data_IF_343585171283
#
_entry.id   IF_343585171283
#
_cell.length_a   1.000
_cell.length_b   1.000
_cell.length_c   1.000
_cell.angle_alpha   90.00
_cell.angle_beta   90.00
_cell.angle_gamma   90.00
#
_symmetry.space_group_name_H-M   'P 1'
#
loop_
_entity.id
_entity.type
_entity.pdbx_description
1 polymer ?
#
# COMPACT_ATOMS: atom_id res chain seq x y z
N UNK A 1 -2.67 15.50 -54.49
CA UNK A 1 -1.74 15.14 -53.70
C UNK A 1 -0.65 15.41 -52.89
N UNK A 2 -1.20 14.52 -51.57
CA UNK A 2 -0.04 15.53 -50.57
C UNK A 2 1.47 14.66 -50.70
N UNK A 3 2.34 15.44 -50.30
CA UNK A 3 3.85 15.00 -50.27
C UNK A 3 4.33 13.87 -49.03
N UNK A 4 3.84 12.63 -49.40
CA UNK A 4 4.47 11.46 -48.19
C UNK A 4 5.36 12.07 -47.11
N UNK A 5 6.11 12.42 -47.32
CA UNK A 5 7.32 13.60 -46.36
C UNK A 5 6.88 14.76 -45.83
N UNK A 6 5.57 15.18 -45.75
CA UNK A 6 5.37 16.29 -44.99
C UNK A 6 5.10 15.57 -43.53
N UNK A 7 5.18 16.24 -42.34
CA UNK A 7 5.35 15.82 -41.21
C UNK A 7 3.80 16.73 -40.62
N UNK A 8 3.38 15.25 -39.89
CA UNK A 8 2.07 16.11 -39.30
C UNK A 8 1.78 16.88 -38.49
N UNK A 9 2.82 17.66 -38.13
CA UNK A 9 2.67 19.00 -37.11
C UNK A 9 2.59 19.96 -38.50
N UNK A 10 2.93 20.02 -39.75
CA UNK A 10 2.13 20.76 -40.39
C UNK A 10 0.86 20.80 -41.16
N UNK A 11 0.07 19.85 -40.30
CA UNK A 11 -1.27 19.66 -40.47
C UNK A 11 -1.83 20.46 -39.18
N UNK A 12 -2.53 21.36 -39.83
CA UNK A 12 -3.66 21.81 -39.18
C UNK A 12 -4.78 21.33 -38.40
N UNK A 13 -4.81 20.91 -37.52
CA UNK A 13 -5.07 19.29 -36.91
C UNK A 13 -5.57 19.92 -35.12
N UNK A 14 -6.64 20.37 -35.31
CA UNK A 14 -7.57 20.45 -34.36
C UNK A 14 -8.02 19.37 -33.23
N UNK A 15 -8.46 19.66 -32.54
CA UNK A 15 -9.05 18.59 -31.02
C UNK A 15 -10.90 18.04 -31.88
N UNK A 16 -10.39 17.29 -32.10
CA UNK A 16 -11.83 16.27 -33.17
C UNK A 16 -11.62 15.89 -34.17
N UNK A 17 -10.39 16.44 -34.89
CA UNK A 17 -10.16 15.99 -36.26
C UNK A 17 -9.66 14.87 -36.73
N UNK A 18 -10.02 13.83 -37.55
CA UNK A 18 -10.23 12.78 -38.13
C UNK A 18 -9.13 12.86 -39.52
N UNK A 19 -7.92 12.06 -39.18
CA UNK A 19 -6.95 11.88 -40.33
C UNK A 19 -7.47 10.55 -41.14
N UNK A 20 -7.35 10.84 -42.42
CA UNK A 20 -7.29 9.42 -43.39
C UNK A 20 -6.18 8.96 -43.90
N UNK A 21 -5.93 7.89 -43.78
CA UNK A 21 -4.46 7.76 -44.37
C UNK A 21 -5.03 6.78 -45.91
N UNK A 22 -4.56 7.73 -47.13
CA UNK A 22 -4.71 6.92 -48.22
C UNK A 22 -3.14 6.40 -48.70
N UNK A 23 -3.03 5.09 -48.98
CA UNK A 23 -2.11 4.70 -49.78
C UNK A 23 -3.02 3.52 -50.30
N UNK A 24 -1.87 3.76 -51.98
CA UNK A 24 -2.21 2.78 -53.21
C UNK A 24 -1.19 1.62 -52.90
N UNK A 25 -2.28 0.48 -52.71
CA UNK A 25 -1.78 -0.86 -52.32
C UNK A 25 -2.81 -1.81 -51.91
N UNK A 26 -2.99 -2.88 -52.04
CA UNK A 26 -3.96 -3.83 -51.26
C UNK A 26 -3.37 -4.37 -50.00
N UNK A 27 -4.11 -4.04 -48.73
CA UNK A 27 -3.64 -4.71 -47.49
C UNK A 27 -4.13 -5.43 -47.19
N UNK A 28 -2.80 -6.30 -47.02
CA UNK A 28 -2.89 -7.55 -46.73
C UNK A 28 -2.80 -7.39 -45.31
N UNK A 29 -4.44 -7.54 -44.67
CA UNK A 29 -4.67 -7.35 -43.44
C UNK A 29 -3.98 -8.46 -42.59
N UNK A 30 -3.22 -9.40 -41.82
CA UNK A 30 -3.23 -10.48 -40.93
C UNK A 30 -4.51 -10.58 -40.55
N UNK A 31 -5.61 -11.41 -40.45
CA UNK A 31 -6.52 -11.43 -40.22
C UNK A 31 -6.13 -11.69 -39.05
N UNK A 32 -7.51 -11.92 -37.81
CA UNK A 32 -7.16 -12.13 -36.30
C UNK A 32 -6.85 -14.02 -36.63
N UNK A 33 -5.41 -14.18 -35.88
CA UNK A 33 -5.31 -15.32 -35.69
C UNK A 33 -6.17 -16.24 -34.89
N UNK A 34 -7.17 -16.79 -36.16
CA UNK A 34 -8.08 -17.77 -36.16
C UNK A 34 -7.15 -19.30 -35.67
N UNK A 35 -6.80 -19.30 -34.38
CA UNK A 35 -6.76 -20.70 -33.98
C UNK A 35 -8.15 -21.23 -33.79
N UNK A 36 -8.36 -22.61 -34.87
CA UNK A 36 -9.48 -22.93 -34.92
C UNK A 36 -9.76 -23.49 -33.10
N UNK A 37 -11.20 -22.78 -33.18
CA UNK A 37 -11.73 -23.46 -31.46
C UNK A 37 -11.59 -24.80 -31.66
N UNK A 38 -11.09 -25.46 -31.52
CA UNK A 38 -10.57 -26.41 -31.02
C UNK A 38 -11.10 -27.74 -29.77
N UNK A 39 -11.89 -26.94 -29.39
CA UNK A 39 -12.63 -28.07 -27.95
C UNK A 39 -14.07 -27.87 -27.74
N UNK A 40 -14.85 -27.34 -29.17
CA UNK A 40 -16.74 -28.03 -29.19
C UNK A 40 -16.49 -30.10 -29.10
N UNK A 41 -16.23 -30.10 -27.68
CA UNK A 41 -16.02 -31.96 -27.47
C UNK A 41 -14.74 -32.70 -26.47
N UNK A 42 -13.90 -31.40 -25.97
CA UNK A 42 -12.97 -31.93 -24.85
C UNK A 42 -14.60 -32.02 -23.92
N UNK A 43 -14.76 -33.24 -23.42
CA UNK A 43 -15.02 -33.29 -22.29
C UNK A 43 -14.59 -32.32 -20.81
N UNK A 44 -15.14 -31.65 -20.24
CA UNK A 44 -14.22 -31.26 -19.05
C UNK A 44 -14.27 -32.20 -18.20
N UNK A 45 -12.57 -33.02 -17.73
CA UNK A 45 -12.26 -33.31 -17.28
C UNK A 45 -12.43 -32.87 -15.89
N UNK A 46 -12.70 -34.19 -15.32
CA UNK A 46 -12.56 -33.91 -13.36
C UNK A 46 -11.35 -33.08 -12.88
N UNK A 47 -10.59 -33.10 -13.56
CA UNK A 47 -8.69 -32.17 -13.58
C UNK A 47 -9.36 -30.79 -14.06
N UNK A 48 -9.97 -30.73 -15.18
CA UNK A 48 -10.45 -29.30 -15.52
C UNK A 48 -11.34 -28.66 -14.69
N UNK A 49 -12.50 -29.26 -14.35
CA UNK A 49 -13.33 -28.99 -13.24
C UNK A 49 -12.40 -28.66 -12.03
N UNK A 50 -11.68 -29.52 -11.31
CA UNK A 50 -10.81 -29.43 -9.94
C UNK A 50 -10.20 -27.73 -10.25
N UNK A 51 -9.44 -27.67 -11.48
CA UNK A 51 -8.64 -26.37 -11.78
C UNK A 51 -9.36 -25.15 -11.80
N UNK A 52 -10.92 -24.97 -11.55
CA UNK A 52 -11.59 -24.12 -11.89
C UNK A 52 -12.35 -23.82 -10.15
N UNK A 53 -12.04 -24.75 -9.66
CA UNK A 53 -11.97 -24.28 -8.30
C UNK A 53 -11.23 -23.69 -7.48
N UNK A 54 -11.72 -23.00 -6.64
CA UNK A 54 -10.30 -21.76 -6.10
C UNK A 54 -10.35 -22.32 -4.60
N UNK A 55 -8.96 -22.76 -4.76
CA UNK A 55 -8.02 -23.23 -3.46
C UNK A 55 -7.64 -22.25 -2.49
N UNK A 56 -8.26 -22.36 -1.05
CA UNK A 56 -7.06 -21.54 -0.46
C UNK A 56 -6.04 -22.37 0.14
N UNK A 57 -4.50 -22.28 0.02
CA UNK A 57 -3.43 -22.71 0.67
C UNK A 57 -2.93 -22.10 1.99
N UNK A 58 -1.99 -21.88 2.49
CA UNK A 58 -1.25 -21.16 2.97
C UNK A 58 0.05 -21.36 1.64
N UNK A 59 0.81 -19.61 1.54
CA UNK A 59 1.42 -19.57 1.15
C UNK A 59 2.93 -19.20 1.91
N UNK A 60 4.04 -20.14 1.49
CA UNK A 60 4.81 -20.69 2.37
C UNK A 60 5.69 -18.91 2.38
N UNK A 61 6.10 -18.48 1.21
CA UNK A 61 7.19 -17.45 1.11
C UNK A 61 6.82 -15.79 0.98
N UNK A 62 6.78 -14.93 1.48
CA UNK A 62 6.12 -13.98 1.05
C UNK A 62 7.49 -13.68 -0.69
N UNK A 63 6.60 -12.73 -1.48
CA UNK A 63 7.49 -12.19 -2.30
C UNK A 63 8.39 -10.87 -1.83
N UNK A 64 8.64 -10.41 -0.36
CA UNK A 64 8.69 -9.20 0.20
C UNK A 64 9.52 -10.65 1.02
N UNK A 65 11.37 -10.24 0.34
CA UNK A 65 12.11 -10.96 1.39
C UNK A 65 12.43 -10.43 2.97
N UNK A 66 12.75 -9.10 3.27
CA UNK A 66 12.15 -8.20 4.19
C UNK A 66 11.78 -6.85 4.35
N UNK A 67 11.57 -6.23 5.15
CA UNK A 67 10.77 -4.81 5.80
C UNK A 67 12.28 -4.57 6.92
N UNK A 68 12.48 -3.04 6.32
CA UNK A 68 12.94 -2.23 7.58
C UNK A 68 12.94 -0.95 7.63
N UNK A 69 12.48 -0.53 8.73
CA UNK A 69 12.14 0.60 9.51
C UNK A 69 12.70 1.97 9.56
N UNK A 70 13.29 2.77 8.90
CA UNK A 70 14.19 4.08 9.93
C UNK A 70 13.79 4.35 11.17
N UNK A 71 15.00 3.75 11.89
CA UNK A 71 15.01 4.23 13.02
C UNK A 71 13.93 5.44 14.14
N UNK A 72 14.45 6.43 13.28
CA UNK A 72 13.72 7.46 13.62
C UNK A 72 12.25 8.16 13.63
N UNK A 73 11.56 7.51 12.50
CA UNK A 73 10.42 6.91 11.60
C UNK A 73 9.75 6.04 13.00
N UNK A 74 9.80 4.96 12.84
CA UNK A 74 9.62 3.68 13.73
C UNK A 74 9.58 4.60 15.12
N UNK A 75 10.46 5.65 15.93
CA UNK A 75 10.49 6.23 17.22
C UNK A 75 9.59 6.64 17.43
N UNK A 76 9.10 7.95 16.38
CA UNK A 76 8.53 8.90 16.46
C UNK A 76 7.16 8.25 16.18
N UNK A 77 6.78 7.40 15.41
CA UNK A 77 5.69 6.64 15.12
C UNK A 77 5.04 6.38 16.87
N UNK A 78 6.28 5.70 17.28
CA UNK A 78 6.04 5.15 18.81
C UNK A 78 5.94 6.02 19.45
N UNK A 79 6.29 7.03 19.80
CA UNK A 79 6.33 8.09 20.71
C UNK A 79 4.89 8.81 20.50
N UNK A 80 4.31 8.95 19.62
CA UNK A 80 2.33 10.18 19.11
C UNK A 80 2.20 8.96 19.53
N UNK A 81 1.80 7.74 18.91
CA UNK A 81 0.71 6.90 19.52
C UNK A 81 0.62 6.81 21.13
N UNK A 82 1.77 6.44 22.19
CA UNK A 82 2.27 6.30 23.05
C UNK A 82 1.38 7.61 23.69
N UNK A 83 2.10 8.89 23.59
CA UNK A 83 1.71 10.06 24.00
C UNK A 83 0.22 10.07 23.92
N UNK A 84 -0.80 10.39 22.98
CA UNK A 84 -1.85 11.32 22.19
C UNK A 84 -3.15 10.44 22.69
N UNK A 85 -3.10 9.05 22.27
CA UNK A 85 -4.19 7.58 22.15
C UNK A 85 -4.33 6.47 22.85
N UNK A 86 -3.04 6.56 24.08
CA UNK A 86 -2.93 5.08 25.07
C UNK A 86 -3.45 3.62 24.31
N UNK A 87 -3.18 3.86 22.79
CA UNK A 87 -3.57 2.61 22.12
C UNK A 87 -5.38 2.39 21.98
N UNK A 88 -5.81 3.59 22.03
CA UNK A 88 -7.85 3.52 22.79
C UNK A 88 -8.10 3.45 20.92
N UNK A 89 -7.82 3.76 20.28
CA UNK A 89 -8.35 4.00 19.07
C UNK A 89 -7.07 3.41 17.68
N UNK A 90 -7.60 2.77 16.59
CA UNK A 90 -6.35 2.52 15.37
C UNK A 90 -6.08 3.66 15.13
N UNK A 91 -4.63 3.86 14.28
CA UNK A 91 -4.37 4.72 13.35
C UNK A 91 -3.56 3.94 12.78
N UNK A 92 -3.79 4.62 10.86
CA UNK A 92 -2.83 3.79 10.11
C UNK A 92 -1.98 4.87 8.93
N UNK A 93 -1.36 4.55 8.70
CA UNK A 93 -0.91 5.32 7.33
C UNK A 93 0.13 4.61 6.43
N UNK A 94 0.54 5.16 5.67
CA UNK A 94 1.20 4.60 4.13
C UNK A 94 2.55 4.88 3.89
N UNK A 95 2.85 3.64 3.92
CA UNK A 95 4.59 3.90 4.52
C UNK A 95 5.13 3.82 2.84
N UNK A 96 6.52 4.46 2.94
CA UNK A 96 7.20 5.37 1.83
C UNK A 96 8.67 4.55 1.94
N UNK A 97 9.49 4.55 0.37
CA UNK A 97 10.43 4.39 0.63
C UNK A 97 11.38 3.77 -0.95
N UNK A 98 12.15 2.37 -0.83
CA UNK A 98 12.53 1.93 -1.70
C UNK A 98 12.51 0.58 -2.02
N UNK A 99 12.09 -0.42 -3.05
CA UNK A 99 12.20 -1.80 -3.01
C UNK A 99 13.39 -2.46 -4.30
N UNK A 100 14.16 -3.06 -3.50
CA UNK A 100 15.40 -3.69 -3.70
C UNK A 100 15.03 -4.31 -5.14
N UNK A 101 15.92 -5.05 -5.42
CA UNK A 101 15.94 -6.06 -6.59
C UNK A 101 15.73 -7.46 -6.22
N UNK A 102 15.93 -7.74 -4.45
CA UNK A 102 16.06 -8.80 -4.55
C UNK A 102 14.71 -9.05 -3.15
N UNK A 103 13.65 -7.48 -3.31
CA UNK A 103 12.59 -7.75 -2.87
C UNK A 103 12.54 -7.12 -1.52
N UNK A 104 13.83 -6.73 -0.86
CA UNK A 104 13.46 -5.94 0.88
C UNK A 104 13.10 -4.72 0.46
N UNK A 105 12.18 -4.52 1.25
CA UNK A 105 11.72 -3.08 1.59
C UNK A 105 12.37 -2.37 2.71
N UNK A 106 12.96 -1.08 2.36
CA UNK A 106 13.32 -0.08 2.89
C UNK A 106 12.36 1.00 2.83
N UNK A 107 11.57 1.44 4.66
CA UNK A 107 11.06 2.46 4.87
C UNK A 107 11.77 3.64 5.28
N UNK A 108 11.11 4.34 4.76
CA UNK A 108 11.77 6.07 4.81
C UNK A 108 10.88 6.93 5.74
N UNK A 109 9.80 6.62 5.27
CA UNK A 109 8.64 7.51 5.96
C UNK A 109 6.96 7.10 6.23
N UNK A 110 6.55 7.39 7.13
CA UNK A 110 5.07 7.34 6.74
C UNK A 110 4.11 8.54 6.59
N UNK A 111 3.28 8.55 5.75
CA UNK A 111 2.04 9.73 5.51
C UNK A 111 0.76 8.95 5.93
N UNK A 112 0.39 9.60 7.23
CA UNK A 112 -0.47 9.39 7.91
C UNK A 112 -1.73 10.52 7.37
N UNK A 113 -2.44 9.68 6.51
CA UNK A 113 -3.45 10.37 5.40
C UNK A 113 -4.94 10.44 6.79
N UNK A 114 -5.94 11.63 6.14
CA UNK A 114 -7.07 12.13 6.63
C UNK A 114 -7.82 10.64 7.44
N UNK A 115 -8.46 10.93 8.51
CA UNK A 115 -8.66 8.64 8.98
C UNK A 115 -9.53 9.25 10.32
N UNK A 116 -10.71 8.30 10.65
CA UNK A 116 -11.45 8.03 11.61
C UNK A 116 -11.12 6.73 12.55
N UNK A 117 -10.31 7.09 13.48
CA UNK A 117 -10.42 5.22 14.20
C UNK A 117 -11.15 5.20 15.09
N UNK A 118 -11.34 4.36 15.51
CA UNK A 118 -12.14 3.32 16.97
C UNK A 118 -11.48 2.02 17.17
N UNK A 119 -12.07 1.37 18.18
CA UNK A 119 -11.16 0.51 18.71
C UNK A 119 -11.09 -0.61 17.77
N UNK A 120 -12.12 -1.29 17.11
CA UNK A 120 -12.58 -2.22 16.08
C UNK A 120 -12.10 -1.85 15.07
N UNK A 121 -11.85 -0.55 14.35
CA UNK A 121 -11.84 -0.04 12.61
C UNK A 121 -11.10 1.13 12.21
N UNK A 122 -10.79 0.98 10.69
CA UNK A 122 -9.69 2.59 10.86
C UNK A 122 -10.51 2.75 9.96
N UNK A 123 -11.23 3.91 9.65
CA UNK A 123 -11.32 4.52 8.15
C UNK A 123 -10.69 5.75 7.43
N UNK A 124 -10.19 5.38 6.69
CA UNK A 124 -9.26 5.79 5.65
C UNK A 124 -10.34 7.14 5.20
N UNK A 125 -10.26 8.41 5.37
CA UNK A 125 -10.93 9.22 4.74
C UNK A 125 -10.35 9.96 3.83
N UNK A 126 -9.35 9.21 2.39
CA UNK A 126 -8.56 9.07 1.64
C UNK A 126 -8.72 10.27 0.68
N UNK A 127 -7.77 11.33 0.64
CA UNK A 127 -7.67 12.30 -0.32
C UNK A 127 -7.14 12.11 -1.85
N UNK A 128 -7.31 11.92 -2.53
CA UNK A 128 -6.72 11.31 -4.19
C UNK A 128 -6.00 12.81 -4.43
N UNK A 129 -6.29 13.89 -4.05
CA UNK A 129 -5.35 15.09 -4.14
C UNK A 129 -4.33 15.17 -3.68
N UNK A 130 -4.64 15.19 -2.19
CA UNK A 130 -3.38 15.36 -1.20
C UNK A 130 -2.34 13.80 -1.53
N UNK A 131 -2.68 12.45 -1.53
CA UNK A 131 -1.81 11.49 -2.21
C UNK A 131 -1.21 11.53 -2.88
N UNK A 132 -1.67 11.85 -4.13
CA UNK A 132 -0.81 12.39 -5.71
C UNK A 132 -0.15 12.78 -5.26
N UNK A 133 0.03 14.39 -4.53
CA UNK A 133 1.08 14.92 -4.12
C UNK A 133 1.93 14.42 -3.17
N UNK A 134 1.97 13.57 -2.51
CA UNK A 134 2.83 12.72 -1.59
C UNK A 134 3.70 11.65 -2.71
N UNK A 135 3.02 10.79 -3.37
CA UNK A 135 3.40 10.22 -4.35
C UNK A 135 4.31 10.74 -5.34
N UNK A 136 4.06 12.79 -5.23
CA UNK A 136 4.91 13.22 -6.41
C UNK A 136 6.69 13.36 -5.62
N UNK A 137 6.37 13.81 -4.58
CA UNK A 137 7.45 14.21 -3.78
C UNK A 137 7.49 13.24 -3.64
N UNK A 138 7.53 11.74 -3.47
CA UNK A 138 8.32 10.51 -2.98
C UNK A 138 8.78 9.76 -3.96
N UNK A 139 8.26 10.35 -5.25
CA UNK A 139 8.70 9.68 -6.74
C UNK A 139 9.95 10.69 -6.83
N UNK A 140 10.08 12.05 -6.91
CA UNK A 140 10.93 13.05 -7.19
C UNK A 140 12.49 12.73 -5.90
N UNK A 141 12.45 12.17 -4.94
CA UNK A 141 13.15 11.73 -3.90
C UNK A 141 13.64 9.94 -4.33
N UNK A 142 13.29 9.50 -5.85
CA UNK A 142 13.23 8.20 -6.01
C UNK A 142 13.07 7.24 -5.24
N UNK A 143 11.85 7.76 -4.07
CA UNK A 143 10.90 6.44 -3.57
C UNK A 143 9.39 6.22 -3.85
N UNK A 144 9.08 4.93 -3.58
CA UNK A 144 7.57 4.97 -3.82
C UNK A 144 6.63 4.65 -2.43
N UNK A 145 4.97 4.24 -2.88
CA UNK A 145 4.64 3.94 -1.48
C UNK A 145 4.52 2.54 -1.89
N UNK A 146 4.91 1.74 -0.58
CA UNK A 146 5.94 0.46 -0.38
C UNK A 146 4.75 -0.34 0.67
N UNK A 147 3.84 0.10 1.27
CA UNK A 147 3.19 -0.55 2.23
C UNK A 147 2.01 0.14 3.07
N UNK A 148 1.62 -0.59 4.03
CA UNK A 148 0.28 0.18 4.46
C UNK A 148 0.88 -0.49 6.59
N UNK A 149 0.62 0.76 7.16
CA UNK A 149 0.97 0.29 8.76
C UNK A 149 -0.40 0.63 9.38
N UNK A 150 -0.72 -0.01 10.70
CA UNK A 150 -1.72 0.52 11.34
C UNK A 150 -1.54 0.02 12.66
N UNK A 151 -1.91 0.22 13.68
CA UNK A 151 -2.08 0.20 15.20
C UNK A 151 -3.05 -0.65 15.18
N UNK A 152 -2.75 -1.80 16.35
CA UNK A 152 -4.00 -2.81 17.02
C UNK A 152 -4.16 -1.96 18.58
N UNK A 153 -5.16 -2.10 18.82
CA UNK A 153 -5.77 -1.49 20.28
C UNK A 153 -5.54 -2.95 21.19
N UNK A 154 -4.76 -1.95 22.22
CA UNK A 154 -4.92 -3.03 23.77
C UNK A 154 -5.75 -3.90 24.02
N UNK A 155 -7.20 -4.05 23.56
CA UNK A 155 -8.38 -4.66 23.37
C UNK A 155 -7.86 -6.16 22.85
N UNK A 156 -7.90 -5.83 21.25
CA UNK A 156 -7.41 -6.60 20.54
C UNK A 156 -6.44 -8.00 20.66
N UNK A 157 -4.89 -6.85 21.19
CA UNK A 157 -4.13 -7.78 21.01
C UNK A 157 -4.02 -9.21 22.24
N UNK A 158 -5.46 -9.05 22.92
CA UNK A 158 -5.91 -10.14 23.92
C UNK A 158 -6.77 -11.08 23.56
N UNK A 159 -7.01 -11.09 22.26
CA UNK A 159 -7.58 -11.80 21.23
C UNK A 159 -7.10 -12.82 20.17
N UNK A 160 -7.74 -13.72 20.26
CA UNK A 160 -6.85 -15.33 19.26
C UNK A 160 -6.94 -15.12 18.21
N UNK A 161 -6.75 -13.80 17.81
CA UNK A 161 -6.54 -13.68 16.03
C UNK A 161 -5.06 -12.95 15.85
N UNK A 162 -4.42 -12.70 14.65
CA UNK A 162 -3.50 -11.86 13.96
C UNK A 162 -3.90 -10.84 13.78
N UNK A 163 -5.02 -10.81 12.26
CA UNK A 163 -5.73 -10.18 11.85
C UNK A 163 -7.20 -10.42 12.04
N UNK A 164 -7.93 -8.90 12.50
CA UNK A 164 -9.26 -9.18 11.93
C UNK A 164 -9.82 -9.23 10.63
N UNK A 165 -11.18 -9.73 10.25
CA UNK A 165 -11.46 -9.73 8.74
C UNK A 165 -11.88 -8.57 8.18
N UNK A 166 -12.12 -7.18 8.92
CA UNK A 166 -11.86 -5.88 8.63
C UNK A 166 -10.63 -5.63 8.21
N UNK A 167 -9.31 -5.89 8.96
CA UNK A 167 -7.95 -5.58 8.61
C UNK A 167 -7.33 -6.25 7.04
N UNK A 168 -7.89 -7.35 7.44
CA UNK A 168 -8.05 -8.66 6.05
C UNK A 168 -8.20 -8.03 4.62
N UNK A 169 -9.43 -7.48 5.07
CA UNK A 169 -10.15 -6.61 3.48
C UNK A 169 -9.40 -5.36 3.22
N UNK A 170 -9.32 -4.46 4.15
CA UNK A 170 -8.55 -3.41 3.99
C UNK A 170 -7.34 -3.35 3.23
N UNK A 171 -6.33 -4.49 4.30
CA UNK A 171 -4.77 -4.21 3.35
C UNK A 171 -5.26 -5.18 2.19
N UNK A 172 -6.11 -6.34 1.63
CA UNK A 172 -6.37 -6.51 0.68
C UNK A 172 -6.55 -5.82 -0.71
N UNK A 173 -7.75 -4.74 0.24
CA UNK A 173 -7.81 -3.26 -0.78
C UNK A 173 -6.34 -2.64 -0.87
N UNK A 174 -5.76 -2.05 -0.09
CA UNK A 174 -4.62 -1.63 -0.68
C UNK A 174 -3.59 -2.15 -1.11
N UNK A 175 -3.18 -3.80 -1.04
CA UNK A 175 -2.38 -4.50 -1.99
C UNK A 175 -2.92 -4.24 -3.23
N UNK A 176 -4.15 -4.66 -3.26
CA UNK A 176 -4.65 -4.84 -4.92
C UNK A 176 -4.73 -3.62 -5.70
N UNK A 177 -4.85 -2.47 -5.25
CA UNK A 177 -4.59 -1.41 -5.66
C UNK A 177 -2.71 -0.68 -5.98
N UNK A 178 -2.42 -1.35 -5.05
CA UNK A 178 -0.86 -0.96 -5.43
C UNK A 178 0.05 -1.34 -6.25
N UNK A 179 -0.67 -2.54 -7.40
CA UNK A 179 -0.09 -3.51 -8.36
C UNK A 179 1.21 -3.46 -7.65
N UNK A 180 2.34 -3.25 -6.69
CA UNK A 180 3.35 -3.81 -6.13
C UNK A 180 3.21 -5.11 -5.26
N UNK A 181 4.23 -5.88 -6.16
CA UNK A 181 4.64 -7.60 -5.77
C UNK A 181 4.71 -7.64 -4.16
N UNK A 182 6.15 -6.87 -3.85
CA UNK A 182 6.84 -6.74 -2.58
C UNK A 182 5.84 -5.92 -1.25
N UNK A 183 4.43 -5.60 -1.54
CA UNK A 183 3.66 -4.68 -0.50
C UNK A 183 3.90 -5.08 0.66
N UNK A 184 3.86 -4.40 1.66
CA UNK A 184 4.34 -4.93 3.15
C UNK A 184 2.73 -4.33 3.90
N UNK A 185 2.29 -5.34 4.69
CA UNK A 185 0.91 -4.77 5.57
C UNK A 185 2.56 -4.71 6.72
N UNK A 186 2.08 -3.79 7.53
CA UNK A 186 3.07 -3.51 8.84
C UNK A 186 1.63 -3.16 10.20
N UNK A 187 2.06 -3.64 11.24
CA UNK A 187 1.01 -3.97 12.52
C UNK A 187 1.50 -3.37 13.45
N UNK A 188 1.35 -2.29 14.61
CA UNK A 188 2.07 -1.83 15.57
C UNK A 188 1.13 -2.24 16.83
N UNK A 189 1.47 -2.81 17.62
CA UNK A 189 1.14 -3.51 19.35
C UNK A 189 1.94 -2.74 20.07
N UNK A 190 0.58 -2.66 21.04
CA UNK A 190 1.54 -2.16 22.61
C UNK A 190 1.35 -3.92 23.57
N UNK A 191 2.46 -3.68 23.78
CA UNK A 191 2.91 -5.25 24.67
C UNK A 191 2.77 -4.26 26.23
N UNK A 192 2.31 -4.47 27.24
CA UNK A 192 2.58 -4.05 28.15
C UNK A 192 2.99 -5.58 29.49
N UNK A 193 4.25 -4.69 30.10
CA UNK A 193 5.17 -5.35 30.31
C UNK A 193 4.78 -5.94 32.24
N UNK A 194 5.06 -6.96 32.67
CA UNK A 194 4.89 -7.47 33.90
C UNK A 194 5.26 -5.97 34.94
N UNK A 195 5.93 -5.16 34.79
CA UNK A 195 6.18 -4.06 35.52
C UNK A 195 5.58 -2.61 35.24
N UNK A 196 4.46 -2.78 34.33
CA UNK A 196 3.53 -1.52 33.77
C UNK A 196 4.26 -0.64 33.02
N UNK A 197 5.40 -1.15 32.39
CA UNK A 197 5.80 -0.49 31.34
C UNK A 197 5.67 -0.98 30.04
N UNK A 198 5.66 -0.23 28.85
CA UNK A 198 4.60 -0.26 27.44
C UNK A 198 5.59 -0.41 27.13
N UNK A 199 5.98 -1.64 25.55
CA UNK A 199 6.68 -1.86 24.57
C UNK A 199 5.56 -1.83 23.76
N UNK A 200 6.53 -1.46 22.35
CA UNK A 200 5.85 -1.41 20.98
C UNK A 200 6.60 -2.66 19.98
N UNK A 201 5.85 -3.55 19.83
CA UNK A 201 6.30 -4.42 18.74
C UNK A 201 5.81 -4.24 17.54
N UNK A 202 5.90 -4.66 16.36
CA UNK A 202 6.57 -4.10 15.02
C UNK A 202 6.11 -5.79 14.58
N UNK A 203 5.28 -5.79 14.05
CA UNK A 203 4.80 -7.49 13.09
C UNK A 203 4.66 -7.02 11.64
N UNK A 204 5.51 -7.77 10.60
CA UNK A 204 4.90 -7.18 9.24
C UNK A 204 4.80 -9.06 8.13
N UNK A 205 3.75 -8.31 7.03
CA UNK A 205 2.87 -9.63 6.85
C UNK A 205 2.47 -9.19 5.53
N UNK A 206 2.60 -10.04 4.55
CA UNK A 206 2.53 -9.64 2.83
C UNK A 206 1.25 -10.58 3.11
N UNK A 207 -0.25 -9.98 2.47
CA UNK A 207 -1.33 -11.36 2.09
C UNK A 207 -0.39 -11.96 1.12
N UNK A 208 -1.27 -12.92 1.08
CA UNK A 208 -1.33 -13.85 -0.22
C UNK A 208 -1.69 -13.90 -1.45
N UNK A 209 -0.97 -14.43 -2.55
CA UNK A 209 -1.72 -14.12 -3.85
C UNK A 209 -2.90 -14.30 -3.80
N UNK A 210 -3.27 -15.32 -3.04
CA UNK A 210 -5.25 -16.00 -3.54
C UNK A 210 -5.61 -15.20 -2.65
N UNK A 211 -5.68 -14.38 -1.50
CA UNK A 211 -6.48 -13.42 -0.69
C UNK A 211 -6.26 -12.14 -1.97
N UNK A 212 -5.36 -11.63 -2.48
CA UNK A 212 -5.19 -10.71 -3.35
C UNK A 212 -6.39 -10.65 -4.10
N UNK A 213 -6.14 -11.87 -4.85
CA UNK A 213 -6.76 -12.90 -6.15
C UNK A 213 -8.32 -12.72 -5.66
N UNK A 214 -8.87 -13.36 -4.55
CA UNK A 214 -9.94 -13.44 -4.26
C UNK A 214 -10.70 -11.90 -3.93
N UNK A 215 -10.15 -10.92 -3.70
CA UNK A 215 -10.13 -10.06 -3.45
C UNK A 215 -10.87 -9.00 -4.87
N UNK A 216 -9.73 -9.07 -5.97
CA UNK A 216 -9.76 -8.71 -7.30
C UNK A 216 -11.14 -8.79 -7.43
N UNK A 217 -11.25 -10.32 -7.41
CA UNK A 217 -12.39 -10.97 -8.00
C UNK A 217 -13.81 -10.94 -7.48
N UNK A 218 -13.28 -10.53 -6.57
CA UNK A 218 -15.01 -9.13 -5.69
C UNK A 218 -15.65 -10.66 -4.98
N UNK A 219 -14.54 -12.10 -4.69
CA UNK A 219 -15.14 -13.19 -3.77
C UNK A 219 -15.63 -12.54 -2.34
N UNK A 220 -14.88 -11.50 -1.84
CA UNK A 220 -15.19 -11.13 -0.30
C UNK A 220 -16.21 -11.12 -0.23
N UNK A 221 -16.85 -11.21 1.11
CA UNK A 221 -18.53 -10.32 1.38
C UNK A 221 -18.00 -9.23 2.17
N UNK A 222 -17.99 -8.08 1.71
CA UNK A 222 -17.17 -6.69 2.75
C UNK A 222 -18.63 -6.16 3.21
N UNK A 223 -19.60 -6.79 3.25
CA UNK A 223 -20.45 -6.18 4.45
C UNK A 223 -20.66 -7.38 5.59
N UNK A 224 -19.15 -7.08 6.21
CA UNK A 224 -19.20 -7.71 7.91
C UNK A 224 -20.09 -7.34 8.79
N UNK A 225 -20.94 -8.10 9.37
CA UNK A 225 -21.82 -8.02 10.61
C UNK A 225 -21.47 -8.11 11.92
N UNK A 226 -21.88 -7.42 12.85
CA UNK A 226 -21.45 -7.82 14.20
C UNK A 226 -21.07 -8.86 14.78
N UNK A 227 -22.18 -10.11 14.39
CA UNK A 227 -21.60 -10.68 15.11
C UNK A 227 -21.15 -12.02 14.46
N UNK A 228 -20.61 -11.54 13.61
CA UNK A 228 -19.46 -12.51 12.71
C UNK A 228 -17.83 -12.51 13.38
N UNK A 229 -17.42 -13.54 13.47
CA UNK A 229 -16.04 -13.65 14.51
C UNK A 229 -15.01 -13.35 13.78
N UNK A 230 -14.56 -12.47 14.07
CA UNK A 230 -13.33 -11.20 13.46
C UNK A 230 -12.04 -12.56 13.10
N UNK A 231 -12.27 -13.26 13.32
CA UNK A 231 -10.90 -14.44 12.86
C UNK A 231 -11.13 -14.86 11.46
N UNK A 232 -12.38 -14.82 11.08
CA UNK A 232 -13.18 -15.72 10.11
C UNK A 232 -13.31 -14.28 8.71
N UNK A 233 -12.64 -14.83 7.68
CA UNK A 233 -13.45 -13.79 6.30
C UNK A 233 -14.31 -14.62 5.89
N UNK A 234 -15.52 -14.14 5.16
CA UNK A 234 -16.59 -14.34 4.63
C UNK A 234 -16.29 -14.14 3.07
N UNK A 235 -16.66 -15.62 2.41
CA UNK A 235 -16.52 -15.48 0.85
C UNK A 235 -18.12 -15.33 0.57
N UNK A 236 -18.23 -15.07 -0.72
CA UNK A 236 -19.88 -14.83 -1.39
C UNK A 236 -20.11 -16.28 -1.99
N UNK A 237 -19.29 -17.08 -2.71
CA UNK A 237 -18.64 -18.27 -3.02
C UNK A 237 -17.82 -19.23 -2.20
N UNK A 238 -18.36 -20.60 -2.74
CA UNK A 238 -17.51 -21.53 -1.93
C UNK A 238 -15.99 -21.70 -2.23
N UNK A 239 -15.17 -21.43 -1.11
CA UNK A 239 -13.82 -22.14 -1.93
C UNK A 239 -13.49 -23.57 -0.89
N UNK A 240 -12.07 -24.41 -1.73
CA UNK A 240 -11.87 -24.91 -1.15
C UNK A 240 -10.81 -24.71 -0.09
N UNK A 241 -10.81 -25.23 1.22
CA UNK A 241 -9.93 -24.95 2.46
C UNK A 241 -9.70 -26.72 2.82
N UNK A 242 -8.02 -27.03 1.78
CA UNK A 242 -7.85 -28.61 2.36
C UNK A 242 -8.39 -29.63 1.10
N UNK A 243 -9.53 -30.02 1.78
CA UNK A 243 -10.85 -31.12 1.02
C UNK A 243 -12.19 -30.75 0.85
N UNK A 244 -12.31 -29.31 2.07
CA UNK A 244 -13.70 -29.11 2.37
C UNK A 244 -14.29 -27.47 1.32
N UNK A 245 -15.18 -27.96 0.97
CA UNK A 245 -15.69 -26.50 0.50
C UNK A 245 -16.39 -25.96 1.43
N UNK A 246 -15.54 -24.34 1.63
CA UNK A 246 -16.14 -23.64 2.63
C UNK A 246 -16.51 -22.22 2.28
N UNK A 247 -17.23 -21.45 3.08
CA UNK A 247 -17.60 -19.55 2.90
C UNK A 247 -16.74 -18.64 4.05
N UNK A 248 -16.11 -19.39 5.19
CA UNK A 248 -15.78 -18.66 6.20
C UNK A 248 -14.19 -19.67 5.83
N UNK A 249 -13.13 -18.30 5.73
CA UNK A 249 -11.83 -18.90 5.90
C UNK A 249 -11.18 -18.13 7.14
N UNK A 250 -10.28 -18.80 7.56
CA UNK A 250 -9.22 -18.23 8.85
C UNK A 250 -8.32 -17.33 7.95
N UNK A 251 -8.45 -16.55 9.13
CA UNK A 251 -7.82 -15.25 8.52
C UNK A 251 -5.79 -15.54 8.00
N UNK A 252 -5.53 -16.29 9.10
CA UNK A 252 -4.11 -17.25 8.97
C UNK A 252 -3.81 -17.34 7.87
N UNK A 253 -4.96 -18.04 6.75
CA UNK A 253 -4.02 -18.75 5.85
C UNK A 253 -4.21 -17.77 4.19
N UNK A 254 -4.50 -16.21 5.21
CA UNK A 254 -3.86 -15.28 4.14
C UNK A 254 -2.85 -14.25 4.34
N UNK A 255 -2.46 -14.52 5.50
CA UNK A 255 -0.92 -13.97 6.56
C UNK A 255 -0.05 -14.73 5.85
N UNK A 256 1.25 -13.49 5.24
CA UNK A 256 2.65 -14.60 4.93
C UNK A 256 3.69 -13.60 5.80
N UNK A 257 4.19 -14.09 6.77
CA UNK A 257 5.10 -13.68 7.49
C UNK A 257 6.53 -12.99 6.73
N UNK A 258 6.66 -11.15 6.89
CA UNK A 258 7.98 -10.82 6.24
C UNK A 258 8.86 -10.87 7.52
N UNK A 259 9.63 -10.83 6.93
CA UNK A 259 11.17 -10.79 8.57
C UNK A 259 11.36 -9.48 8.67
N UNK A 260 11.12 -8.67 9.68
CA UNK A 260 12.09 -7.10 9.84
C UNK A 260 13.54 -7.71 10.10
N UNK A 261 14.57 -6.44 9.49
CA UNK A 261 15.45 -6.07 9.93
C UNK A 261 15.52 -5.20 10.35
N UNK A 262 16.33 -4.85 11.38
CA UNK A 262 17.04 -3.62 12.18
C UNK A 262 17.94 -2.78 11.35
N UNK A 263 17.47 -1.56 10.57
CA UNK A 263 18.30 -0.70 10.08
C UNK A 263 19.22 -0.13 11.05
N UNK A 264 20.63 -0.57 10.21
CA UNK A 264 21.64 -0.28 10.48
C UNK A 264 21.69 1.27 9.51
N UNK A 265 22.30 2.34 9.43
CA UNK A 265 22.31 3.50 9.07
C UNK A 265 23.63 3.33 8.35
N UNK A 266 23.56 3.30 6.97
CA UNK A 266 24.46 2.66 5.95
C UNK A 266 24.30 4.04 4.71
N UNK A 267 24.07 4.99 5.03
CA UNK A 267 24.57 5.90 3.77
C UNK A 267 26.07 6.52 4.00
N UNK A 268 27.31 6.28 3.03
CA UNK A 268 28.21 6.88 3.69
C UNK A 268 28.30 8.49 2.50
N UNK A 269 26.96 8.97 2.68
CA UNK A 269 27.76 10.21 1.43
C UNK A 269 26.59 11.16 2.12
N UNK A 270 26.05 11.16 3.20
CA UNK A 270 25.08 12.33 4.31
C UNK A 270 26.13 12.21 5.40
N UNK A 271 27.34 12.86 5.59
CA UNK A 271 28.06 13.00 6.62
C UNK A 271 27.66 14.37 6.96
N UNK A 272 26.81 14.20 8.34
CA UNK A 272 26.70 15.46 9.40
C UNK A 272 26.09 16.66 8.88
N UNK A 273 24.96 16.64 8.46
CA UNK A 273 23.89 17.79 8.67
C UNK A 273 22.49 17.46 9.17
N UNK A 274 21.98 18.04 9.93
CA UNK A 274 20.45 18.13 10.62
C UNK A 274 20.03 17.42 9.90
N UNK A 275 19.16 16.26 10.29
CA UNK A 275 18.29 15.58 10.02
C UNK A 275 16.70 16.31 9.78
N UNK A 276 16.74 15.87 8.77
CA UNK A 276 15.11 16.66 8.05
C UNK A 276 13.90 15.88 8.17
N UNK A 277 13.43 16.09 9.53
CA UNK A 277 12.53 15.41 9.58
C UNK A 277 10.83 15.99 8.95
N UNK A 278 10.39 15.53 8.23
CA UNK A 278 9.16 16.31 8.07
C UNK A 278 8.51 15.33 8.23
N UNK A 279 7.75 15.90 9.59
CA UNK A 279 6.35 15.29 10.04
C UNK A 279 5.73 15.89 9.18
N UNK A 280 4.52 15.11 8.61
CA UNK A 280 3.58 16.15 7.43
C UNK A 280 2.43 15.76 8.30
N UNK A 281 2.27 16.87 9.65
CA UNK A 281 0.91 16.76 10.09
C UNK A 281 -0.19 18.02 9.56
N UNK A 282 -0.98 17.41 9.31
CA UNK A 282 -2.19 17.81 8.47
C UNK A 282 -3.30 17.91 9.41
N UNK A 283 -2.97 18.58 10.67
CA UNK A 283 -3.86 18.03 11.57
C UNK A 283 -5.21 19.10 11.12
N UNK A 284 -6.13 18.64 10.90
CA UNK A 284 -7.54 19.40 10.83
C UNK A 284 -8.64 18.88 12.10
N UNK A 285 -8.68 19.61 13.13
CA UNK A 285 -9.61 19.36 14.52
C UNK A 285 -9.31 20.10 16.06
N UNK A 286 -10.14 21.63 15.35
CA UNK A 286 -11.24 22.39 16.12
C UNK A 286 -9.96 23.20 17.28
N UNK A 287 -10.13 24.45 17.06
CA UNK A 287 -9.72 25.64 18.04
C UNK A 287 -8.60 26.20 18.38
N UNK A 288 -8.08 27.44 17.60
CA UNK A 288 -7.18 28.49 17.66
C UNK A 288 -5.67 27.71 17.58
N UNK A 289 -5.02 27.79 16.23
CA UNK A 289 -3.97 27.98 16.23
C UNK A 289 -3.74 28.24 14.70
N UNK A 290 -3.23 29.18 13.96
CA UNK A 290 -2.86 29.55 12.57
C UNK A 290 -2.64 28.39 11.64
N UNK A 291 -3.42 28.47 10.40
CA UNK A 291 -3.57 27.24 9.19
C UNK A 291 -2.29 27.38 8.56
N UNK A 292 -1.25 26.69 8.20
CA UNK A 292 -0.73 26.42 6.70
C UNK A 292 -1.82 25.96 6.00
N UNK A 293 -2.34 27.22 5.60
CA UNK A 293 -3.68 26.33 4.15
C UNK A 293 -3.19 26.03 2.74
N UNK A 294 -1.95 26.41 2.44
CA UNK A 294 -1.83 25.81 1.25
C UNK A 294 -0.61 24.99 0.67
N UNK A 295 -0.67 24.15 -0.02
CA UNK A 295 0.56 23.48 -0.66
C UNK A 295 2.28 24.17 -0.83
N UNK A 296 1.76 25.34 -1.44
CA UNK A 296 2.99 26.68 -1.74
C UNK A 296 3.50 26.99 -0.35
N UNK A 297 2.60 27.03 0.78
CA UNK A 297 3.45 27.30 2.03
C UNK A 297 4.52 25.71 2.52
N UNK A 298 4.08 24.73 2.05
CA UNK A 298 5.04 23.68 2.47
C UNK A 298 6.58 23.57 1.21
N UNK A 299 5.90 24.09 0.63
CA UNK A 299 7.46 24.12 -0.52
C UNK A 299 8.02 25.22 -0.28
N UNK A 300 7.49 26.69 0.10
CA UNK A 300 8.11 27.80 0.73
C UNK A 300 9.18 27.63 1.82
N UNK A 301 8.19 26.59 2.83
CA UNK A 301 9.34 26.09 3.81
C UNK A 301 10.45 25.06 3.39
N UNK A 302 10.22 24.55 2.24
CA UNK A 302 11.51 23.73 2.16
C UNK A 302 12.24 25.01 1.45
N UNK A 303 11.91 25.47 0.48
CA UNK A 303 12.83 26.55 -0.18
C UNK A 303 13.33 27.19 0.95
N UNK A 304 12.81 27.83 2.32
CA UNK A 304 13.45 28.64 3.05
C UNK A 304 14.03 28.27 3.96
N UNK A 305 14.12 26.83 4.00
CA UNK A 305 14.76 25.96 4.94
C UNK A 305 16.51 25.54 4.04
N UNK A 306 16.57 25.90 2.68
CA UNK A 306 17.57 26.06 1.76
C UNK A 306 18.04 27.13 0.87
N UNK A 307 17.37 28.13 1.47
CA UNK A 307 17.97 29.81 1.33
C UNK A 307 18.51 29.84 2.65
N UNK A 308 17.99 29.53 3.71
CA UNK A 308 18.76 30.22 5.04
C UNK A 308 19.79 29.23 5.37
N UNK A 309 20.16 27.89 4.66
CA UNK A 309 21.83 27.36 4.90
C UNK A 309 22.16 27.80 4.06
N UNK A 310 21.99 28.90 2.84
CA UNK A 310 22.64 29.46 1.93
C UNK A 310 23.39 30.55 2.53
N UNK A 311 22.37 31.32 3.57
CA UNK A 311 23.29 32.52 4.63
C UNK A 311 23.89 32.18 5.48
N UNK A 312 24.07 31.06 6.01
CA UNK A 312 24.50 30.33 7.38
C UNK A 312 25.85 29.81 6.96
N UNK A 313 26.35 29.48 5.80
CA UNK A 313 27.12 29.06 4.89
C UNK A 313 28.13 30.13 4.92
N UNK A 314 27.78 31.42 4.75
CA UNK A 314 29.17 32.67 4.72
C UNK A 314 29.73 33.39 6.08
N UNK A 315 29.32 33.31 7.20
CA UNK A 315 29.76 33.66 8.33
C UNK A 315 30.78 33.20 9.67
N UNK A 316 31.85 31.77 9.19
CA UNK A 316 32.65 31.21 9.17
C UNK A 316 33.56 30.94 8.23
N UNK A 317 34.36 31.89 7.89
CA UNK A 317 35.54 31.91 7.52
C UNK A 317 36.08 33.66 7.57
#
# INVERSE_FOLDING_TARGET
MADPATPLSALNLAHGSIVFLAYEGERSIAGPAVSPAGSFGRKMTMDDLIAKQMRVSRQENPHCESVSFDRDSANAFQHYVNETLAFAVKRGGFMYGTVSEEGKVEVDFIYEPPQQGTEEALLLLRDSGEEKAVDAIASGLGMRRVGFIFTQTIAQDKKDYTLSNREILQAAELHAESELKEWVTAVVKLEVNEDGGADVHFEAFQLSDTCVKLFKEGWFETEIGQDVDPKLSIMKKDVVVGVKDVKEVDNDFFLVVVKILDHMVSSPHFHHSYGLFVFIYLYVGTNDIGLIKDVKSLILSIYACFSDCSRLAWKHY
#
